data_IF_673583638586
#
_entry.id   IF_673583638586
#
_cell.length_a   1.000
_cell.length_b   1.000
_cell.length_c   1.000
_cell.angle_alpha   90.00
_cell.angle_beta   90.00
_cell.angle_gamma   90.00
#
_symmetry.space_group_name_H-M   'P 1'
#
loop_
_entity.id
_entity.type
_entity.pdbx_description
1 polymer ?
#
# COMPACT_ATOMS: atom_id res chain seq x y z
N UNK A 1 -43.58 -13.95 -57.45
CA UNK A 1 -42.05 -14.28 -57.53
C UNK A 1 -41.19 -13.09 -57.42
N UNK A 2 -40.59 -13.04 -56.22
CA UNK A 2 -39.90 -11.74 -56.26
C UNK A 2 -38.06 -12.11 -56.09
N UNK A 3 -37.05 -11.89 -56.74
CA UNK A 3 -35.42 -11.98 -56.44
C UNK A 3 -34.91 -10.63 -55.46
N UNK A 4 -34.36 -11.49 -54.49
CA UNK A 4 -33.51 -10.51 -53.88
C UNK A 4 -32.07 -11.19 -53.92
N UNK A 5 -31.16 -10.83 -54.78
CA UNK A 5 -29.70 -12.01 -54.37
C UNK A 5 -28.65 -10.59 -53.94
N UNK A 6 -28.64 -11.18 -52.77
CA UNK A 6 -27.45 -10.50 -51.54
C UNK A 6 -26.05 -9.80 -52.16
N UNK A 7 -25.71 -8.60 -52.17
CA UNK A 7 -24.28 -7.94 -52.73
C UNK A 7 -22.89 -8.45 -51.56
N UNK A 8 -22.14 -9.21 -52.09
CA UNK A 8 -20.97 -9.55 -51.15
C UNK A 8 -19.98 -8.61 -50.92
N UNK A 9 -19.93 -7.53 -49.88
CA UNK A 9 -19.20 -6.49 -49.77
C UNK A 9 -17.66 -7.71 -49.25
N UNK A 10 -16.84 -6.96 -49.85
CA UNK A 10 -15.36 -7.32 -49.80
C UNK A 10 -14.75 -6.20 -48.76
N UNK A 11 -14.60 -6.90 -47.56
CA UNK A 11 -13.60 -6.26 -46.68
C UNK A 11 -12.45 -6.06 -46.73
N UNK A 12 -11.39 -5.49 -46.69
CA UNK A 12 -10.12 -5.78 -46.99
C UNK A 12 -10.12 -4.98 -45.45
N UNK A 13 -9.50 -5.88 -44.31
CA UNK A 13 -8.93 -5.28 -43.18
C UNK A 13 -7.35 -5.23 -43.26
N UNK A 14 -6.55 -3.95 -43.03
CA UNK A 14 -5.49 -3.90 -42.56
C UNK A 14 -4.85 -3.91 -41.30
N UNK A 15 -4.39 -4.95 -41.24
CA UNK A 15 -4.15 -5.56 -39.69
C UNK A 15 -2.93 -4.30 -39.25
N UNK A 16 -3.61 -3.67 -38.14
CA UNK A 16 -3.09 -2.81 -37.11
C UNK A 16 -3.03 -4.00 -36.25
N UNK A 17 -2.00 -4.36 -36.15
CA UNK A 17 -1.10 -5.51 -34.87
C UNK A 17 -1.03 -3.96 -33.83
N UNK A 18 -1.79 -4.21 -32.73
CA UNK A 18 -1.85 -3.32 -31.50
C UNK A 18 -1.09 -4.22 -30.84
N UNK A 19 0.35 -4.16 -30.24
CA UNK A 19 1.04 -4.96 -29.54
C UNK A 19 0.98 -4.39 -28.27
N UNK A 20 -0.24 -4.99 -27.58
CA UNK A 20 -0.66 -5.16 -26.56
C UNK A 20 1.03 -5.69 -25.65
N UNK A 21 1.55 -4.88 -25.49
CA UNK A 21 2.64 -4.53 -23.87
C UNK A 21 1.94 -4.79 -22.72
N UNK A 22 1.87 -6.17 -22.25
CA UNK A 22 1.93 -6.62 -20.62
C UNK A 22 2.23 -5.12 -19.91
N UNK A 23 1.39 -4.01 -19.67
CA UNK A 23 1.60 -2.91 -18.43
C UNK A 23 1.59 -4.34 -17.44
N UNK A 24 2.71 -4.53 -16.85
CA UNK A 24 2.71 -4.84 -15.65
C UNK A 24 2.18 -3.61 -14.70
N UNK A 25 0.71 -3.96 -13.55
CA UNK A 25 -0.38 -3.45 -12.84
C UNK A 25 0.31 -3.43 -11.88
N UNK A 26 0.95 -2.42 -11.20
CA UNK A 26 1.46 -2.30 -9.96
C UNK A 26 0.36 -2.29 -8.93
N UNK A 27 0.38 -2.93 -7.72
CA UNK A 27 -1.07 -3.57 -7.20
C UNK A 27 -0.66 -2.64 -6.19
N UNK A 28 -1.68 -1.87 -5.64
CA UNK A 28 -1.41 -0.64 -4.91
C UNK A 28 -3.17 -1.78 -3.78
N UNK A 29 -2.62 -1.49 -2.57
CA UNK A 29 -3.59 -2.08 -1.43
C UNK A 29 -3.61 -0.64 -0.65
N UNK A 30 -5.14 -0.67 -0.07
CA UNK A 30 -5.65 0.40 0.77
C UNK A 30 -5.54 -0.50 2.53
N UNK A 31 -4.65 0.27 3.35
CA UNK A 31 -4.81 -0.69 4.65
C UNK A 31 -5.52 0.36 5.47
N UNK A 32 -5.76 0.16 6.79
CA UNK A 32 -6.59 0.38 7.75
C UNK A 32 -6.24 -0.01 8.67
N UNK A 33 -6.09 0.94 10.36
CA UNK A 33 -5.52 0.54 11.13
C UNK A 33 -6.11 1.28 12.52
N UNK A 34 -6.34 1.01 13.59
CA UNK A 34 -7.24 1.78 14.67
C UNK A 34 -5.85 1.23 15.76
N UNK A 35 -5.38 2.72 16.08
CA UNK A 35 -3.90 2.37 17.10
C UNK A 35 -4.61 3.52 18.00
N UNK A 36 -4.07 2.65 19.71
CA UNK A 36 -3.91 3.64 20.95
C UNK A 36 -2.65 3.91 20.97
N UNK A 37 -2.88 5.31 20.74
CA UNK A 37 -1.99 6.43 21.13
C UNK A 37 -1.21 6.64 22.95
N UNK A 38 -1.88 5.28 23.59
CA UNK A 38 -1.24 5.45 25.29
C UNK A 38 -2.77 6.01 26.18
N UNK A 39 -3.80 5.21 25.47
CA UNK A 39 -4.92 6.18 25.81
C UNK A 39 -6.10 6.92 24.44
N UNK A 40 -5.48 7.28 23.91
CA UNK A 40 -5.95 8.17 22.72
C UNK A 40 -6.01 7.46 21.36
N UNK A 41 -7.07 7.51 20.74
CA UNK A 41 -7.88 6.39 19.75
C UNK A 41 -6.63 7.04 18.41
N UNK A 42 -6.29 6.43 17.66
CA UNK A 42 -5.75 6.81 16.41
C UNK A 42 -6.12 6.20 15.16
N UNK A 43 -6.42 6.85 14.01
CA UNK A 43 -6.69 6.24 12.47
C UNK A 43 -5.51 6.36 11.89
N UNK A 44 -5.06 5.07 11.25
CA UNK A 44 -3.93 5.09 10.43
C UNK A 44 -4.73 4.55 9.51
N UNK A 45 -4.34 5.18 8.32
CA UNK A 45 -4.61 4.58 7.04
C UNK A 45 -3.58 4.67 6.11
N UNK A 46 -3.36 4.23 5.14
CA UNK A 46 -1.74 3.64 3.89
C UNK A 46 -2.21 3.35 2.75
N UNK A 47 -1.72 3.90 1.21
CA UNK A 47 -1.43 3.23 0.30
C UNK A 47 -0.06 2.39 0.47
N UNK A 48 -0.48 1.02 -0.15
CA UNK A 48 1.05 0.24 -0.24
C UNK A 48 0.82 -0.30 -1.21
N UNK A 49 2.43 -0.34 -1.68
CA UNK A 49 3.01 -0.63 -3.32
C UNK A 49 4.22 -1.95 -2.66
N UNK A 50 3.42 -2.94 -3.53
CA UNK A 50 4.57 -4.12 -3.47
C UNK A 50 5.32 -4.10 -4.68
N UNK A 51 6.77 -4.22 -4.44
CA UNK A 51 7.38 -4.34 -5.84
C UNK A 51 8.45 -5.38 -5.51
N UNK A 52 8.48 -6.31 -6.24
CA UNK A 52 8.87 -7.93 -6.54
C UNK A 52 9.79 -7.84 -8.06
N UNK A 53 10.90 -8.32 -7.44
CA UNK A 53 11.54 -7.95 -8.79
C UNK A 53 11.94 -9.28 -9.68
N UNK A 54 10.46 -10.46 -9.46
CA UNK A 54 9.89 -11.41 -10.49
C UNK A 54 8.50 -11.64 -9.85
N UNK A 55 7.92 -10.80 -11.15
CA UNK A 55 6.27 -11.76 -11.11
C UNK A 55 5.32 -11.04 -9.62
N UNK A 56 4.27 -11.89 -10.13
CA UNK A 56 3.40 -10.69 -9.33
C UNK A 56 2.84 -11.32 -7.78
N UNK A 57 3.57 -10.53 -6.77
CA UNK A 57 3.40 -10.53 -5.33
C UNK A 57 2.06 -9.92 -5.08
N UNK A 58 1.59 -10.85 -4.77
CA UNK A 58 -0.29 -10.39 -4.29
C UNK A 58 0.28 -10.21 -2.91
N UNK A 59 0.59 -8.80 -2.73
CA UNK A 59 -0.24 -8.42 -0.69
C UNK A 59 -1.65 -9.13 -0.69
N UNK A 60 -1.81 -10.04 -1.10
CA UNK A 60 -3.62 -10.67 -0.69
C UNK A 60 -3.97 -10.64 0.99
N UNK A 61 -2.86 -10.35 2.22
CA UNK A 61 -3.34 -10.57 3.08
C UNK A 61 -3.91 -8.85 3.70
N UNK A 62 -3.60 -8.17 2.97
CA UNK A 62 -3.84 -6.48 3.87
C UNK A 62 -2.93 -6.01 4.65
N UNK A 63 -1.54 -6.28 4.44
CA UNK A 63 -0.80 -5.64 5.45
C UNK A 63 0.31 -4.79 5.21
N UNK A 64 0.84 -3.63 6.14
CA UNK A 64 1.61 -2.50 5.73
C UNK A 64 2.79 -3.24 5.63
N UNK A 65 3.61 -4.17 5.97
CA UNK A 65 4.40 -4.60 6.00
C UNK A 65 4.23 -6.32 5.37
N UNK A 66 5.72 -6.69 4.63
CA UNK A 66 5.78 -7.98 4.53
C UNK A 66 6.33 -8.50 5.75
N UNK A 67 6.07 -10.35 5.45
CA UNK A 67 6.75 -10.54 6.45
C UNK A 67 8.25 -10.80 6.51
N UNK A 68 8.92 -10.80 7.12
CA UNK A 68 10.32 -10.51 8.01
C UNK A 68 10.89 -11.68 7.43
N UNK A 69 11.12 -11.88 6.03
CA UNK A 69 12.14 -12.90 5.34
C UNK A 69 11.80 -13.37 3.84
N UNK A 70 11.07 -12.65 3.40
CA UNK A 70 11.06 -12.77 1.98
C UNK A 70 11.80 -12.02 1.29
N UNK A 71 13.73 -12.26 0.34
CA UNK A 71 14.16 -11.91 -0.45
C UNK A 71 13.69 -11.66 -1.72
N UNK A 72 14.16 -9.98 -1.77
CA UNK A 72 13.02 -10.29 -3.33
C UNK A 72 12.41 -9.37 -3.54
N UNK A 73 11.20 -8.94 -2.25
CA UNK A 73 10.31 -8.19 -2.36
C UNK A 73 10.31 -6.66 -1.15
N UNK A 74 10.25 -5.10 -1.87
CA UNK A 74 9.87 -4.80 -1.12
C UNK A 74 8.86 -4.08 -0.95
N UNK A 75 8.57 -3.28 0.39
CA UNK A 75 7.03 -2.69 -0.12
C UNK A 75 6.92 -0.96 0.69
N UNK A 76 6.93 -0.42 -0.34
CA UNK A 76 6.47 1.13 -0.19
C UNK A 76 4.97 1.82 0.03
N UNK A 77 4.91 2.54 1.27
CA UNK A 77 3.70 2.82 1.38
C UNK A 77 3.65 4.70 1.92
N UNK A 78 2.92 4.91 2.11
CA UNK A 78 2.23 6.21 2.30
C UNK A 78 1.13 6.47 2.44
N UNK A 79 0.74 7.35 3.93
CA UNK A 79 -0.12 7.21 4.60
C UNK A 79 -0.61 8.38 5.40
N UNK A 80 -1.88 8.67 6.18
CA UNK A 80 -1.81 9.28 7.39
C UNK A 80 -1.75 8.58 8.68
N UNK A 81 -1.96 9.31 9.75
CA UNK A 81 -2.00 8.70 10.79
C UNK A 81 -2.92 9.95 11.77
N UNK A 82 -4.13 10.04 12.17
CA UNK A 82 -4.69 10.70 13.16
C UNK A 82 -5.62 10.47 13.88
N UNK A 83 -4.63 11.18 15.02
CA UNK A 83 -6.48 11.26 16.05
C UNK A 83 -7.21 12.32 16.70
N UNK A 84 -8.09 12.51 17.63
CA UNK A 84 -8.28 14.16 17.97
C UNK A 84 -8.05 14.80 18.08
N UNK A 85 -6.48 14.75 18.32
CA UNK A 85 -5.46 16.01 18.55
C UNK A 85 -4.19 16.05 18.10
N UNK A 86 -4.00 14.98 17.09
CA UNK A 86 -2.52 14.93 16.22
C UNK A 86 -2.98 14.66 14.76
N UNK A 87 -1.89 15.02 13.83
CA UNK A 87 -2.04 14.41 12.40
C UNK A 87 -0.92 14.34 11.99
N UNK A 88 -0.81 12.73 11.58
CA UNK A 88 1.29 12.82 10.91
C UNK A 88 0.37 12.36 9.59
N UNK A 89 1.33 12.75 8.72
CA UNK A 89 1.79 12.02 7.13
C UNK A 89 2.68 11.47 7.19
N UNK A 90 3.28 10.44 6.68
CA UNK A 90 4.63 9.27 6.37
C UNK A 90 4.39 8.73 5.70
N UNK A 91 6.08 8.82 4.82
CA UNK A 91 5.90 7.33 3.52
C UNK A 91 7.13 6.77 4.57
N UNK A 92 7.33 5.45 4.06
CA UNK A 92 7.99 4.15 4.50
C UNK A 92 8.15 3.13 3.54
N UNK A 93 9.12 2.22 4.11
CA UNK A 93 9.83 1.35 2.74
C UNK A 93 10.31 0.14 4.19
N UNK A 94 9.52 -0.90 3.73
CA UNK A 94 9.34 -1.91 4.16
C UNK A 94 9.02 -1.88 5.84
N UNK A 95 10.41 -1.94 6.45
CA UNK A 95 9.64 -2.21 8.41
C UNK A 95 10.05 -0.71 8.75
N UNK A 96 10.45 0.04 7.86
CA UNK A 96 10.53 1.95 8.60
C UNK A 96 9.67 2.52 7.79
N UNK A 97 9.34 3.70 8.69
CA UNK A 97 8.38 5.08 8.20
C UNK A 97 8.82 6.37 8.88
N UNK A 98 8.79 7.47 7.86
CA UNK A 98 9.10 8.41 7.96
C UNK A 98 7.89 9.09 8.19
N UNK A 99 7.69 10.05 9.90
CA UNK A 99 6.35 10.51 9.71
C UNK A 99 7.27 12.32 9.91
N UNK A 100 5.60 13.06 9.56
CA UNK A 100 5.80 14.39 9.57
C UNK A 100 4.90 14.84 10.37
N UNK A 101 4.74 15.64 11.63
CA UNK A 101 3.63 16.06 12.46
C UNK A 101 3.46 17.38 11.60
N UNK A 102 1.70 17.49 11.45
CA UNK A 102 1.31 17.97 10.50
C UNK A 102 1.23 19.69 11.06
N UNK A 103 1.02 19.58 12.56
CA UNK A 103 1.17 20.98 13.11
C UNK A 103 2.19 21.18 13.64
N UNK A 104 3.19 20.55 14.39
CA UNK A 104 4.46 21.23 14.36
C UNK A 104 5.73 20.85 13.17
N UNK A 105 5.45 20.03 12.19
CA UNK A 105 6.64 19.73 11.19
C UNK A 105 7.71 19.11 11.39
N UNK A 106 7.33 18.56 12.92
CA UNK A 106 8.44 17.74 13.48
C UNK A 106 8.66 16.38 12.73
N UNK A 107 9.89 15.88 12.89
CA UNK A 107 10.29 14.62 11.87
C UNK A 107 10.77 13.26 12.95
N UNK A 108 10.04 12.24 13.07
CA UNK A 108 10.42 11.21 13.43
C UNK A 108 10.50 9.85 12.64
N UNK A 109 11.13 9.01 13.56
CA UNK A 109 11.48 7.42 12.40
C UNK A 109 10.63 6.45 13.22
N UNK A 110 9.35 5.59 12.69
CA UNK A 110 8.71 4.78 13.20
C UNK A 110 9.19 3.17 12.70
N UNK A 111 9.47 1.97 13.34
CA UNK A 111 9.17 0.82 12.89
C UNK A 111 8.32 0.21 13.05
N UNK A 112 7.59 -0.56 11.92
CA UNK A 112 6.26 -1.15 11.74
C UNK A 112 6.47 -2.44 11.45
N UNK A 113 5.93 -3.12 12.32
CA UNK A 113 5.56 -4.56 12.61
C UNK A 113 4.81 -5.44 12.56
N UNK A 114 4.32 -5.87 11.54
CA UNK A 114 2.93 -6.24 11.09
C UNK A 114 2.55 -7.63 11.60
N UNK A 115 1.87 -8.42 12.52
CA UNK A 115 2.10 -9.76 12.79
C UNK A 115 0.10 -10.31 12.63
N UNK A 116 0.29 -10.33 11.25
CA UNK A 116 -1.46 -10.71 11.10
C UNK A 116 -2.25 -9.73 10.93
N UNK A 117 -3.23 -9.38 11.57
CA UNK A 117 -4.37 -7.98 11.67
C UNK A 117 -3.46 -6.64 12.69
N UNK A 118 -2.56 -7.19 13.67
CA UNK A 118 -2.03 -6.83 14.44
C UNK A 118 -0.91 -5.79 13.87
N UNK A 119 -1.00 -4.07 14.02
CA UNK A 119 0.36 -3.71 13.95
C UNK A 119 1.16 -2.86 15.04
N UNK A 120 2.69 -3.40 15.66
CA UNK A 120 3.33 -2.73 16.57
C UNK A 120 3.70 -1.37 16.01
N UNK A 121 3.95 -0.05 16.37
CA UNK A 121 4.51 1.09 16.00
C UNK A 121 5.96 1.04 16.97
N UNK A 122 7.23 1.40 16.94
CA UNK A 122 8.23 2.17 17.48
C UNK A 122 8.52 3.20 16.94
N UNK A 123 8.27 4.28 18.00
CA UNK A 123 8.54 5.36 17.82
C UNK A 123 10.04 5.44 18.08
N UNK A 124 10.99 5.91 17.07
CA UNK A 124 12.45 6.24 17.41
C UNK A 124 13.22 5.29 18.09
N UNK A 125 13.07 4.43 17.03
CA UNK A 125 13.66 2.51 17.67
C UNK A 125 14.98 3.02 17.82
N UNK A 126 15.83 3.89 17.36
CA UNK A 126 17.26 4.28 17.53
C UNK A 126 17.62 4.41 19.01
N UNK A 127 16.57 4.75 20.04
CA UNK A 127 16.99 5.40 20.81
C UNK A 127 16.74 4.36 22.13
N UNK A 128 17.77 5.36 23.31
CA UNK A 128 17.67 3.80 24.50
C UNK A 128 16.17 3.31 25.36
N UNK A 129 14.80 4.20 24.73
CA UNK A 129 13.77 4.19 25.41
C UNK A 129 12.70 4.58 24.50
N UNK A 130 12.39 3.20 23.21
CA UNK A 130 11.70 3.84 22.38
C UNK A 130 10.18 3.70 22.96
N UNK A 131 9.53 4.55 22.28
CA UNK A 131 7.46 4.29 22.94
C UNK A 131 7.12 3.55 21.81
N UNK A 132 6.20 2.50 21.97
CA UNK A 132 5.43 1.13 20.99
C UNK A 132 4.33 1.62 21.62
N UNK A 133 3.31 1.65 20.21
CA UNK A 133 1.90 1.70 20.28
C UNK A 133 1.53 0.34 19.46
N UNK A 134 0.32 0.39 19.89
CA UNK A 134 -0.47 -1.06 19.38
C UNK A 134 -1.58 -0.55 18.41
N UNK A 135 -1.72 -1.44 17.52
CA UNK A 135 -2.53 -1.00 16.30
C UNK A 135 -3.72 -2.07 15.62
N UNK A 136 -4.76 -2.00 15.67
CA UNK A 136 -5.62 -3.36 15.58
C UNK A 136 -6.48 -3.04 13.48
N UNK A 137 -5.90 -3.89 12.60
CA UNK A 137 -6.82 -3.91 11.68
C UNK A 137 -8.08 -3.44 11.40
N UNK A 138 -8.75 -2.35 11.05
CA UNK A 138 -9.88 -1.91 10.64
C UNK A 138 -10.37 -2.54 10.03
N UNK A 139 -11.49 -3.39 9.49
CA UNK A 139 -12.25 -3.59 8.26
C UNK A 139 -12.81 -2.98 7.61
#
# INVERSE_FOLDING_TARGET
>A
MTATKIIKILVVALGLTSYSGSAFAQQVSNVSYVCDLGGAPAQLTAQVETIADTGIVQNSQGWITGVIGMEGVNYRYQGELASATARYVFTGENQFADFTDLGTNERFRVQMISQGASLTMIINPETPQPVTYQCQQSQ
#
